data_IF_739968111747
#
_entry.id   IF_739968111747
#
_cell.length_a   1.000
_cell.length_b   1.000
_cell.length_c   1.000
_cell.angle_alpha   90.00
_cell.angle_beta   90.00
_cell.angle_gamma   90.00
#
_symmetry.space_group_name_H-M   'P 1'
#
loop_
_entity.id
_entity.type
_entity.pdbx_description
1 polymer ?
#
# COMPACT_ATOMS: atom_id res chain seq x y z
N UNK A 1 -8.95 11.57 -17.88
CA UNK A 1 -9.93 10.78 -18.50
C UNK A 1 -9.20 8.74 -18.76
N UNK A 2 -7.83 9.05 -19.23
CA UNK A 2 -6.64 7.48 -19.07
C UNK A 2 -7.31 7.07 -17.35
N UNK A 3 -7.01 8.37 -16.15
CA UNK A 3 -7.04 7.36 -14.84
C UNK A 3 -8.20 7.13 -14.15
N UNK A 4 -9.38 7.34 -14.59
CA UNK A 4 -10.94 6.85 -14.61
C UNK A 4 -10.88 5.66 -15.22
N UNK A 5 -10.14 5.69 -16.71
CA UNK A 5 -10.35 4.57 -17.67
C UNK A 5 -9.32 3.15 -16.77
N UNK A 6 -8.34 3.39 -16.34
CA UNK A 6 -7.32 2.27 -15.75
C UNK A 6 -8.60 1.67 -14.74
N UNK A 7 -9.06 3.08 -13.39
CA UNK A 7 -9.80 2.85 -12.53
C UNK A 7 -11.12 1.60 -12.60
N UNK A 8 -12.04 2.09 -13.87
CA UNK A 8 -13.06 1.59 -14.42
C UNK A 8 -12.75 -0.13 -14.99
N UNK A 9 -11.31 -0.35 -15.53
CA UNK A 9 -10.48 -1.55 -15.52
C UNK A 9 -10.39 -2.34 -14.46
N UNK A 10 -9.62 -1.45 -12.94
CA UNK A 10 -9.15 -2.69 -12.19
C UNK A 10 -10.85 -2.98 -11.27
N UNK A 11 -11.91 -1.65 -11.13
CA UNK A 11 -12.96 -2.16 -10.88
C UNK A 11 -13.58 -3.34 -11.14
N UNK A 12 -13.83 -3.47 -12.73
CA UNK A 12 -14.59 -4.61 -13.00
C UNK A 12 -13.32 -5.98 -13.51
N UNK A 13 -12.29 -5.64 -13.09
CA UNK A 13 -11.70 -6.91 -13.63
C UNK A 13 -11.73 -8.29 -13.05
N UNK A 14 -12.41 -8.24 -11.40
CA UNK A 14 -13.15 -8.99 -10.49
C UNK A 14 -14.22 -8.73 -9.68
N UNK A 15 -15.34 -9.60 -9.59
CA UNK A 15 -16.47 -9.05 -8.54
C UNK A 15 -16.06 -8.84 -7.51
N UNK A 16 -14.39 -8.61 -6.56
CA UNK A 16 -14.37 -8.46 -5.69
C UNK A 16 -13.33 -7.08 -5.80
N UNK A 17 -13.14 -6.03 -6.56
CA UNK A 17 -11.92 -5.14 -7.16
C UNK A 17 -12.85 -4.04 -6.54
N UNK A 18 -14.24 -3.74 -6.69
CA UNK A 18 -15.00 -2.55 -6.21
C UNK A 18 -14.99 -2.72 -4.66
N UNK A 19 -15.04 -3.97 -4.11
CA UNK A 19 -15.56 -3.88 -2.88
C UNK A 19 -14.07 -3.93 -1.93
N UNK A 20 -12.70 -4.36 -2.79
CA UNK A 20 -11.49 -3.97 -2.24
C UNK A 20 -11.20 -1.63 -2.14
N UNK A 21 -11.82 -1.64 -3.14
CA UNK A 21 -11.76 -0.27 -3.08
C UNK A 21 -12.56 0.42 -2.30
N UNK A 22 -13.80 -0.14 -2.12
CA UNK A 22 -14.79 0.66 -0.80
C UNK A 22 -14.17 0.11 0.30
N UNK A 23 -13.21 -0.80 0.59
CA UNK A 23 -12.94 -1.24 1.77
C UNK A 23 -11.50 -0.30 2.04
N UNK A 24 -10.90 -0.05 0.69
CA UNK A 24 -9.39 1.25 0.60
C UNK A 24 -10.32 2.69 1.29
N UNK A 25 -11.33 2.76 0.85
CA UNK A 25 -11.54 4.12 0.86
C UNK A 25 -12.15 4.36 2.32
N UNK A 26 -13.06 3.05 2.80
CA UNK A 26 -13.56 3.25 4.33
C UNK A 26 -12.53 3.15 4.98
N UNK A 27 -11.04 2.68 4.55
CA UNK A 27 -10.20 3.14 5.65
C UNK A 27 -9.39 4.18 5.76
N UNK A 28 -9.69 5.27 4.51
CA UNK A 28 -8.71 6.09 4.72
C UNK A 28 -9.75 7.56 4.74
N UNK A 29 -11.00 7.28 4.92
CA UNK A 29 -12.01 8.44 5.36
C UNK A 29 -11.89 7.70 6.88
N UNK A 30 -12.17 6.70 7.36
CA UNK A 30 -11.84 6.19 8.98
C UNK A 30 -10.39 7.05 9.83
N UNK A 31 -9.45 6.66 8.76
CA UNK A 31 -8.33 7.40 9.18
C UNK A 31 -8.07 9.14 9.14
N UNK A 32 -8.31 9.59 8.16
CA UNK A 32 -8.68 10.92 7.90
C UNK A 32 -9.12 11.60 8.79
N UNK A 33 -10.64 11.11 8.85
CA UNK A 33 -11.59 11.58 10.50
C UNK A 33 -10.73 11.71 11.85
N UNK A 34 -9.80 10.56 11.94
CA UNK A 34 -9.82 9.94 13.71
C UNK A 34 -8.42 10.69 14.05
N UNK A 35 -7.59 11.02 12.50
CA UNK A 35 -6.24 11.71 12.33
C UNK A 35 -6.47 13.66 12.34
N UNK A 36 -7.44 13.62 12.05
CA UNK A 36 -7.97 15.85 11.76
C UNK A 36 -8.30 15.89 13.18
N UNK A 37 -9.52 14.82 13.48
CA UNK A 37 -10.36 14.97 14.83
C UNK A 37 -9.73 13.98 16.03
N UNK A 38 -8.08 14.28 16.71
CA UNK A 38 -7.49 13.75 17.82
C UNK A 38 -8.51 13.50 19.08
N UNK A 39 -9.79 13.92 18.87
CA UNK A 39 -10.48 14.01 20.15
C UNK A 39 -11.31 12.79 20.34
N UNK A 40 -12.18 12.45 21.54
CA UNK A 40 -12.97 11.46 21.90
C UNK A 40 -14.24 11.32 20.77
N UNK A 41 -14.81 12.50 20.13
CA UNK A 41 -15.58 12.66 19.47
C UNK A 41 -15.08 12.36 17.74
N UNK A 42 -13.77 12.26 17.56
CA UNK A 42 -13.56 12.15 16.34
C UNK A 42 -13.15 10.71 16.29
N UNK A 43 -12.79 10.32 17.52
CA UNK A 43 -12.41 8.34 17.36
C UNK A 43 -13.89 7.72 17.35
N UNK A 44 -15.08 8.29 17.98
CA UNK A 44 -16.61 7.92 17.55
C UNK A 44 -16.82 7.85 16.23
N UNK A 45 -16.50 9.00 15.91
CA UNK A 45 -16.77 9.25 13.99
C UNK A 45 -16.21 8.24 13.55
N UNK A 46 -14.56 8.21 13.89
CA UNK A 46 -14.41 6.99 12.89
C UNK A 46 -14.81 5.69 13.12
N UNK A 47 -14.85 4.97 14.47
CA UNK A 47 -15.55 3.94 14.83
C UNK A 47 -16.89 4.31 14.11
N UNK A 48 -17.90 4.51 13.62
CA UNK A 48 -19.43 4.84 13.11
C UNK A 48 -18.89 4.77 11.51
N UNK A 49 -17.64 5.42 10.90
CA UNK A 49 -17.51 5.48 9.90
C UNK A 49 -17.22 4.09 9.85
N UNK A 50 -15.99 2.95 10.09
CA UNK A 50 -15.74 2.11 9.93
C UNK A 50 -16.67 1.33 9.93
N UNK A 51 -17.62 1.02 11.06
CA UNK A 51 -18.70 0.08 11.09
C UNK A 51 -19.57 0.18 10.46
N UNK A 52 -20.16 1.26 9.77
CA UNK A 52 -21.36 1.53 8.93
C UNK A 52 -20.80 1.01 7.73
N UNK A 53 -19.34 1.12 6.99
CA UNK A 53 -18.23 0.58 5.98
C UNK A 53 -18.22 -0.43 5.85
N UNK A 54 -17.91 -1.33 7.03
CA UNK A 54 -17.80 -2.75 7.52
C UNK A 54 -19.32 -3.27 6.60
N UNK A 55 -20.32 -2.71 7.27
CA UNK A 55 -21.16 -3.54 7.01
C UNK A 55 -22.08 -3.31 5.91
N UNK A 56 -21.54 -2.45 5.56
CA UNK A 56 -22.26 -1.55 3.72
C UNK A 56 -21.40 -3.10 3.10
N UNK A 57 -20.52 -2.59 3.02
CA UNK A 57 -19.43 -3.89 2.55
C UNK A 57 -19.79 -5.34 2.25
N UNK A 58 -19.95 -5.73 3.31
CA UNK A 58 -20.59 -7.03 3.89
C UNK A 58 -21.94 -7.26 3.48
N UNK A 59 -22.99 -6.21 3.25
CA UNK A 59 -24.63 -6.50 2.66
C UNK A 59 -24.25 -6.46 0.86
N UNK A 60 -23.09 -5.59 0.39
CA UNK A 60 -22.82 -5.67 -1.05
C UNK A 60 -22.13 -7.14 -1.30
N UNK A 61 -21.50 -7.66 -0.37
CA UNK A 61 -20.75 -9.20 -0.57
C UNK A 61 -21.98 -10.08 -1.07
N UNK A 62 -22.78 -9.84 0.30
CA UNK A 62 -24.13 -10.89 0.35
C UNK A 62 -24.77 -10.83 -1.53
N UNK A 63 -25.16 -10.04 -1.82
CA UNK A 63 -25.98 -9.83 -2.95
C UNK A 63 -25.22 -9.80 -4.54
N UNK A 64 -23.76 -10.53 -4.12
CA UNK A 64 -22.82 -10.88 -5.27
C UNK A 64 -23.53 -12.38 -5.59
N UNK A 65 -23.62 -12.83 -7.00
CA UNK A 65 -24.36 -14.44 -7.34
C UNK A 65 -22.87 -14.43 -8.03
N UNK A 66 -22.17 -15.60 -7.14
CA UNK A 66 -20.57 -15.82 -7.94
C UNK A 66 -20.72 -17.51 -8.00
N UNK A 67 -19.90 -17.56 -8.77
CA UNK A 67 -19.74 -19.28 -9.22
C UNK A 67 -18.73 -19.76 -7.99
N UNK A 68 -18.65 -21.31 -7.81
CA UNK A 68 -18.17 -22.57 -6.93
C UNK A 68 -17.11 -21.67 -6.36
N UNK A 69 -16.35 -21.53 -7.22
CA UNK A 69 -14.59 -21.08 -7.37
C UNK A 69 -14.46 -19.95 -6.89
N UNK A 70 -15.34 -18.78 -7.27
CA UNK A 70 -15.64 -17.48 -6.58
C UNK A 70 -15.98 -16.84 -4.98
N UNK A 71 -16.74 -18.12 -4.06
CA UNK A 71 -17.08 -18.75 -2.83
C UNK A 71 -16.14 -18.38 -2.23
N UNK A 72 -15.05 -19.12 -2.18
CA UNK A 72 -13.71 -19.12 -1.38
C UNK A 72 -13.02 -17.72 -0.85
N UNK A 73 -13.12 -17.14 -2.19
CA UNK A 73 -12.52 -16.08 -2.50
C UNK A 73 -12.99 -15.01 -1.60
N UNK A 74 -14.64 -15.24 -1.61
CA UNK A 74 -15.74 -13.73 -1.08
C UNK A 74 -15.31 -14.14 0.65
N UNK A 75 -15.24 -15.56 0.82
CA UNK A 75 -14.78 -15.57 2.43
C UNK A 75 -13.55 -15.40 3.05
N UNK A 76 -12.73 -15.42 2.26
CA UNK A 76 -11.28 -14.55 2.13
C UNK A 76 -11.72 -13.26 2.05
N UNK A 77 -12.60 -12.38 1.38
CA UNK A 77 -12.28 -10.75 1.83
C UNK A 77 -13.96 -10.68 2.53
N UNK A 78 -14.80 -11.15 2.95
CA UNK A 78 -15.37 -11.08 3.77
C UNK A 78 -14.36 -11.02 5.20
N UNK A 79 -13.81 -12.23 5.39
CA UNK A 79 -12.68 -12.40 6.64
C UNK A 79 -11.50 -11.14 6.71
N UNK A 80 -10.89 -10.42 5.51
CA UNK A 80 -10.35 -9.12 5.55
C UNK A 80 -11.09 -7.96 5.33
N UNK A 81 -12.64 -8.04 5.67
CA UNK A 81 -13.33 -6.70 6.05
C UNK A 81 -13.75 -7.28 7.43
N UNK A 82 -13.94 -7.78 7.95
CA UNK A 82 -14.19 -7.94 9.41
C UNK A 82 -12.97 -7.95 10.41
N UNK A 83 -12.05 -8.64 9.71
CA UNK A 83 -10.71 -8.35 10.97
C UNK A 83 -10.48 -6.97 10.70
N UNK A 84 -9.92 -6.32 9.70
CA UNK A 84 -9.75 -5.00 9.75
C UNK A 84 -10.84 -4.23 10.08
N UNK A 85 -11.83 -3.88 9.23
CA UNK A 85 -12.39 -2.48 9.71
C UNK A 85 -13.25 -2.76 11.14
N UNK A 86 -13.47 -4.20 11.46
CA UNK A 86 -14.30 -4.55 12.77
C UNK A 86 -13.19 -4.15 13.78
N UNK A 87 -12.06 -4.62 13.86
CA UNK A 87 -10.54 -4.50 14.66
C UNK A 87 -10.21 -3.40 14.81
N UNK A 88 -10.06 -2.42 13.50
CA UNK A 88 -9.75 -0.88 13.68
C UNK A 88 -11.10 -0.26 14.58
N UNK A 89 -12.52 -0.41 13.86
CA UNK A 89 -13.62 -0.28 14.71
C UNK A 89 -13.73 0.22 16.31
N UNK A 90 -13.50 -1.11 16.64
CA UNK A 90 -13.64 -1.75 18.08
C UNK A 90 -12.24 -1.25 18.77
N UNK A 91 -11.21 -1.27 18.17
CA UNK A 91 -9.97 -0.27 18.68
C UNK A 91 -10.39 1.42 18.77
N UNK A 92 -11.15 1.68 17.98
CA UNK A 92 -11.30 3.13 18.03
C UNK A 92 -12.27 3.46 18.76
N UNK A 93 -13.56 2.42 19.39
CA UNK A 93 -14.76 2.73 20.29
C UNK A 93 -13.83 2.33 21.73
N UNK A 94 -12.93 1.51 21.94
CA UNK A 94 -12.36 1.56 23.06
C UNK A 94 -11.21 2.32 23.55
N UNK A 95 -10.69 3.14 22.68
CA UNK A 95 -9.42 4.30 23.01
C UNK A 95 -10.62 5.91 23.25
N UNK A 96 -11.89 5.62 22.32
CA UNK A 96 -12.93 6.44 22.85
C UNK A 96 -13.21 6.58 24.06
N UNK A 97 -13.09 4.97 24.93
CA UNK A 97 -14.17 4.89 25.81
C UNK A 97 -13.15 5.01 27.15
N UNK A 98 -11.97 5.06 26.87
CA UNK A 98 -10.77 4.80 27.79
C UNK A 98 -9.87 5.93 28.23
N UNK A 99 -9.69 6.01 29.20
CA UNK A 99 -8.74 7.43 29.73
C UNK A 99 -7.61 7.76 29.01
N UNK A 100 -8.18 9.23 28.90
CA UNK A 100 -7.13 10.14 28.04
C UNK A 100 -5.83 9.94 28.02
N UNK A 101 -5.37 9.67 27.09
CA UNK A 101 -3.59 9.15 27.18
C UNK A 101 -3.02 10.53 27.64
N UNK A 102 -1.94 9.97 28.39
CA UNK A 102 -0.46 11.22 29.01
C UNK A 102 -0.13 11.90 27.55
N UNK A 103 -0.19 13.61 28.02
CA UNK A 103 0.74 13.91 26.45
C UNK A 103 2.34 13.15 26.58
N UNK A 104 2.84 12.96 27.61
CA UNK A 104 3.83 12.01 26.96
C UNK A 104 3.73 10.61 26.72
N UNK A 105 2.65 9.57 26.87
CA UNK A 105 2.46 8.70 25.98
C UNK A 105 1.90 9.15 24.38
N UNK A 106 1.30 10.21 24.09
CA UNK A 106 1.13 10.51 23.15
C UNK A 106 2.04 10.70 22.20
N UNK A 107 3.66 11.73 23.03
CA UNK A 107 4.73 12.09 22.16
C UNK A 107 5.35 10.55 21.73
N UNK A 108 5.10 9.81 22.88
CA UNK A 108 6.45 8.18 23.07
C UNK A 108 5.46 7.51 21.84
N UNK A 109 4.35 7.29 21.59
CA UNK A 109 3.48 6.58 19.95
C UNK A 109 4.01 7.39 19.21
N UNK A 110 3.98 8.88 19.05
CA UNK A 110 4.27 9.17 17.86
C UNK A 110 5.57 9.46 17.33
N UNK A 111 6.17 9.35 18.00
CA UNK A 111 7.62 9.41 17.73
C UNK A 111 8.36 7.85 17.57
N UNK A 112 7.12 6.92 17.96
CA UNK A 112 7.37 5.42 17.62
C UNK A 112 6.70 5.53 16.15
N UNK A 113 6.13 5.98 16.02
CA UNK A 113 4.77 5.44 14.78
C UNK A 113 5.39 6.39 13.60
N UNK A 114 6.41 7.43 14.08
CA UNK A 114 6.90 8.46 13.11
C UNK A 114 8.52 7.81 12.93
N UNK A 115 8.83 6.92 13.77
CA UNK A 115 10.18 6.62 13.46
C UNK A 115 9.89 5.20 12.86
N UNK A 116 9.22 4.42 12.96
CA UNK A 116 8.76 2.96 12.37
C UNK A 116 8.33 3.02 11.22
N UNK A 117 6.76 3.97 11.15
CA UNK A 117 6.37 3.98 9.70
C UNK A 117 6.77 4.79 8.58
N UNK A 118 8.06 5.69 8.72
CA UNK A 118 8.98 6.31 7.55
C UNK A 118 10.17 4.75 7.24
N UNK A 119 10.18 4.59 8.59
CA UNK A 119 11.19 3.09 7.65
C UNK A 119 10.77 2.09 6.84
N UNK A 120 9.12 1.82 7.24
CA UNK A 120 8.52 0.80 6.58
C UNK A 120 8.82 1.16 4.83
N UNK A 121 8.18 2.44 5.36
CA UNK A 121 7.80 3.31 3.69
C UNK A 121 9.46 3.30 2.61
N UNK A 122 10.42 4.02 3.82
CA UNK A 122 11.30 3.82 2.83
C UNK A 122 12.09 2.75 2.74
N UNK A 123 12.16 1.69 3.23
CA UNK A 123 12.35 -0.11 2.73
C UNK A 123 11.51 -0.45 1.39
N UNK A 124 9.82 -0.13 1.36
CA UNK A 124 9.11 -0.38 0.63
C UNK A 124 9.72 0.40 -0.57
N UNK A 125 10.01 1.71 -0.35
CA UNK A 125 10.46 2.64 -2.19
C UNK A 125 11.76 2.45 -2.53
N UNK A 126 12.61 2.25 -0.99
CA UNK A 126 13.88 1.65 -1.96
C UNK A 126 14.43 0.58 -2.83
N UNK A 127 13.18 -0.55 -1.99
CA UNK A 127 13.11 -1.90 -2.83
C UNK A 127 12.83 -1.73 -3.85
N UNK A 128 11.46 -1.12 -4.38
CA UNK A 128 10.73 -0.52 -5.69
C UNK A 128 11.82 0.11 -6.51
N UNK A 129 12.45 1.12 -5.66
CA UNK A 129 13.41 1.63 -6.45
C UNK A 129 14.40 0.66 -7.14
N UNK A 130 15.33 0.00 -6.54
CA UNK A 130 16.71 -0.55 -6.73
C UNK A 130 16.14 -1.92 -7.85
N UNK A 131 14.92 -2.41 -7.51
CA UNK A 131 14.14 -3.48 -8.99
C UNK A 131 13.75 -2.90 -10.29
N UNK A 132 13.09 -1.96 -9.86
CA UNK A 132 12.48 -0.90 -11.46
C UNK A 132 13.93 -0.60 -11.54
N UNK A 133 14.74 0.20 -11.00
CA UNK A 133 16.00 0.34 -11.63
C UNK A 133 16.85 -0.79 -12.40
N UNK A 134 17.06 -1.96 -12.03
CA UNK A 134 17.71 -3.34 -12.73
C UNK A 134 16.67 -3.73 -13.77
N UNK A 135 15.85 -3.32 -13.45
CA UNK A 135 15.11 -4.49 -14.78
C UNK A 135 14.61 -3.40 -15.54
N UNK A 136 14.57 -2.34 -15.09
CA UNK A 136 14.67 -1.32 -16.36
C UNK A 136 15.86 -1.39 -17.48
N UNK A 137 17.37 -1.30 -16.88
CA UNK A 137 18.35 -1.79 -17.76
C UNK A 137 18.22 -3.27 -18.36
N UNK A 138 17.71 -4.13 -17.71
CA UNK A 138 17.54 -5.38 -18.59
C UNK A 138 16.38 -5.30 -19.99
N UNK A 139 15.45 -4.63 -19.12
CA UNK A 139 14.21 -5.19 -20.27
C UNK A 139 14.86 -4.18 -21.49
N UNK A 140 15.87 -3.06 -21.20
CA UNK A 140 16.09 -2.29 -22.04
C UNK A 140 17.57 -2.61 -22.92
N UNK A 141 18.07 -3.29 -22.13
CA UNK A 141 18.61 -4.64 -23.33
C UNK A 141 17.94 -5.60 -24.37
N UNK A 142 17.27 -6.17 -23.53
CA UNK A 142 16.51 -7.29 -24.34
C UNK A 142 15.63 -6.56 -25.13
N UNK A 143 14.73 -5.26 -25.27
CA UNK A 143 13.77 -4.87 -26.22
C UNK A 143 15.07 -4.13 -27.31
N UNK A 144 16.17 -3.66 -27.26
CA UNK A 144 17.33 -3.31 -27.60
C UNK A 144 17.60 -4.60 -28.88
N UNK A 145 17.80 -5.97 -28.24
CA UNK A 145 17.69 -7.26 -29.23
C UNK A 145 16.49 -7.68 -29.92
N UNK A 146 15.21 -6.82 -29.97
CA UNK A 146 14.08 -7.63 -30.29
C UNK A 146 13.34 -8.39 -29.55
N UNK A 147 13.65 -8.67 -28.41
CA UNK A 147 12.81 -9.88 -27.24
C UNK A 147 11.39 -9.52 -27.90
N UNK A 148 10.44 -10.35 -28.12
CA UNK A 148 9.21 -10.24 -28.29
C UNK A 148 8.10 -9.99 -26.98
N UNK A 149 8.79 -10.32 -25.59
CA UNK A 149 8.36 -10.09 -25.01
C UNK A 149 7.98 -8.67 -23.77
N UNK A 150 9.50 -8.06 -24.60
CA UNK A 150 9.62 -6.80 -23.80
C UNK A 150 9.31 -5.21 -24.80
N UNK A 151 8.71 -4.29 -24.53
CA UNK A 151 8.05 -3.59 -25.02
C UNK A 151 8.77 -2.18 -24.75
N UNK A 152 8.97 -1.34 -25.66
CA UNK A 152 9.16 0.16 -25.10
C UNK A 152 8.51 0.91 -23.98
N UNK A 153 7.04 0.64 -23.76
CA UNK A 153 6.15 0.91 -22.79
C UNK A 153 6.84 0.33 -21.64
N UNK A 154 7.40 -1.02 -21.63
CA UNK A 154 7.68 -1.76 -20.57
C UNK A 154 8.49 -1.07 -19.83
N UNK A 155 9.77 -0.56 -20.60
CA UNK A 155 11.12 -0.26 -20.46
C UNK A 155 10.56 1.38 -19.95
N UNK A 156 10.02 2.22 -20.70
CA UNK A 156 9.59 3.64 -19.81
C UNK A 156 8.59 3.23 -18.57
N UNK A 157 8.09 2.48 -18.57
CA UNK A 157 6.54 2.05 -17.41
C UNK A 157 7.77 1.79 -15.81
N UNK A 158 9.13 0.99 -16.13
CA UNK A 158 9.70 1.04 -14.86
C UNK A 158 10.82 2.01 -14.85
N UNK A 159 10.95 2.84 -15.87
CA UNK A 159 11.96 3.94 -15.49
C UNK A 159 11.24 5.58 -14.73
N UNK A 160 9.41 4.79 -15.15
CA UNK A 160 8.35 5.71 -14.18
C UNK A 160 8.53 5.63 -13.15
N UNK A 161 8.35 4.26 -12.35
CA UNK A 161 8.43 3.58 -11.51
C UNK A 161 9.69 4.29 -11.06
N UNK A 162 11.01 4.01 -11.17
CA UNK A 162 12.08 4.52 -10.52
C UNK A 162 12.02 5.89 -10.35
N UNK A 163 11.92 6.62 -11.26
CA UNK A 163 11.76 8.42 -10.95
C UNK A 163 10.41 8.53 -9.59
N UNK A 164 10.01 7.97 -9.81
CA UNK A 164 8.68 8.46 -8.47
C UNK A 164 9.06 7.72 -7.42
N UNK A 165 9.77 6.31 -7.72
CA UNK A 165 10.06 5.66 -6.17
C UNK A 165 11.31 6.77 -5.72
N UNK A 166 12.21 6.90 -6.16
CA UNK A 166 13.35 8.04 -5.87
C UNK A 166 12.52 9.69 -5.47
N UNK A 167 11.71 10.17 -6.04
CA UNK A 167 11.32 11.46 -5.29
C UNK A 167 10.18 11.19 -4.31
N UNK A 168 9.73 9.79 -4.02
CA UNK A 168 9.29 9.39 -2.91
C UNK A 168 10.63 9.56 -1.79
N UNK A 169 11.67 8.69 -1.77
CA UNK A 169 13.14 8.24 -0.64
C UNK A 169 13.09 10.04 -0.70
N UNK A 170 13.25 11.20 -1.23
CA UNK A 170 13.52 12.44 -1.52
C UNK A 170 12.28 12.91 -0.31
N UNK A 171 11.38 12.62 -0.72
CA UNK A 171 9.95 12.67 0.22
C UNK A 171 10.33 12.27 1.50
N UNK A 172 10.80 11.31 1.48
CA UNK A 172 10.99 10.33 2.88
C UNK A 172 11.75 11.44 4.07
N UNK A 173 12.74 12.04 3.21
CA UNK A 173 14.12 12.36 4.12
C UNK A 173 13.77 14.10 4.50
N UNK A 174 13.01 14.64 3.34
CA UNK A 174 12.25 15.41 3.86
C UNK A 174 11.46 15.68 5.12
N UNK A 175 10.67 14.58 5.20
CA UNK A 175 9.54 14.54 6.00
C UNK A 175 10.04 13.40 7.44
N UNK A 176 11.44 13.14 7.61
CA UNK A 176 11.76 12.53 8.73
C UNK A 176 12.38 14.12 9.10
N UNK A 177 12.62 15.33 9.18
CA UNK A 177 12.82 16.68 9.59
C UNK A 177 12.20 17.07 9.78
N UNK A 178 10.57 16.88 9.77
CA UNK A 178 9.38 17.72 9.71
C UNK A 178 8.70 16.79 11.19
N UNK A 179 8.43 17.87 11.58
CA UNK A 179 7.56 17.09 13.00
C UNK A 179 6.20 16.56 12.89
N UNK A 180 5.18 17.77 11.71
CA UNK A 180 3.88 18.05 11.87
C UNK A 180 3.12 17.14 10.43
N UNK A 181 3.93 16.02 10.26
CA UNK A 181 4.05 15.73 9.42
C UNK A 181 2.71 14.77 8.66
N UNK A 182 2.14 13.90 9.97
CA UNK A 182 1.62 12.73 10.27
C UNK A 182 0.44 12.30 9.09
N UNK A 183 -0.61 13.68 8.61
CA UNK A 183 -1.93 13.30 8.51
C UNK A 183 -1.94 13.51 6.70
N UNK A 184 -1.10 14.48 5.99
CA UNK A 184 -0.27 14.98 4.91
C UNK A 184 0.17 13.39 4.10
N UNK A 185 1.23 13.38 5.56
CA UNK A 185 1.84 12.64 4.50
C UNK A 185 2.03 11.44 4.18
N UNK A 186 1.38 10.70 5.37
CA UNK A 186 1.35 8.97 5.21
C UNK A 186 0.10 8.75 4.16
N UNK A 187 -1.00 9.39 4.19
CA UNK A 187 -1.77 9.61 2.94
C UNK A 187 -1.03 9.90 1.68
N UNK A 188 -0.67 10.91 1.72
CA UNK A 188 0.67 11.22 0.39
C UNK A 188 1.72 9.86 0.00
N UNK A 189 2.23 9.03 0.60
CA UNK A 189 3.31 7.92 0.81
C UNK A 189 2.15 6.84 0.16
N UNK A 190 1.12 6.31 0.98
CA UNK A 190 0.11 5.44 0.86
C UNK A 190 0.24 5.57 -1.07
N UNK A 191 -0.80 6.73 -1.23
CA UNK A 191 -1.53 7.36 -2.31
C UNK A 191 -0.21 7.08 -3.93
N UNK A 192 1.67 7.40 -3.13
CA UNK A 192 2.35 6.73 -4.21
C UNK A 192 2.91 5.69 -4.50
N UNK A 193 2.64 4.99 -3.26
CA UNK A 193 2.58 3.51 -3.46
C UNK A 193 1.54 2.88 -3.82
N UNK A 194 0.00 3.07 -4.12
CA UNK A 194 -0.89 2.59 -4.84
C UNK A 194 -0.55 3.11 -6.48
N UNK A 195 -0.20 4.31 -6.42
CA UNK A 195 0.44 4.66 -7.61
C UNK A 195 1.51 3.73 -8.26
N UNK A 196 2.52 3.48 -7.85
CA UNK A 196 3.83 2.77 -8.06
C UNK A 196 2.84 1.39 -8.60
N UNK A 197 2.83 0.71 -7.48
CA UNK A 197 2.31 -0.71 -7.60
C UNK A 197 1.22 -0.90 -8.90
N UNK A 198 0.65 -0.29 -9.73
CA UNK A 198 -0.27 -0.72 -10.95
C UNK A 198 0.72 -0.91 -11.80
N UNK A 199 1.67 0.40 -11.89
CA UNK A 199 2.87 0.88 -12.63
C UNK A 199 3.51 0.11 -13.12
N UNK A 200 4.16 -0.44 -11.81
CA UNK A 200 5.01 -2.09 -12.00
C UNK A 200 4.31 -2.82 -12.23
N UNK A 201 3.62 -3.34 -11.90
CA UNK A 201 2.83 -4.46 -12.50
C UNK A 201 2.94 -4.86 -13.80
N UNK A 202 2.23 -3.74 -14.52
CA UNK A 202 1.83 -3.55 -15.64
C UNK A 202 2.78 -3.55 -16.26
N UNK A 203 4.28 -2.74 -16.03
CA UNK A 203 5.58 -2.74 -16.77
C UNK A 203 6.08 -4.20 -16.57
N UNK A 204 6.01 -4.78 -15.18
CA UNK A 204 6.53 -6.25 -15.37
C UNK A 204 6.23 -7.37 -16.31
N UNK A 205 4.68 -6.98 -16.67
CA UNK A 205 3.82 -7.99 -16.57
C UNK A 205 3.74 -8.86 -18.22
N UNK A 206 4.90 -8.29 -19.04
CA UNK A 206 5.51 -9.30 -19.72
C UNK A 206 6.61 -10.35 -19.73
N UNK A 207 6.92 -9.93 -18.76
CA UNK A 207 8.48 -11.05 -18.03
C UNK A 207 7.53 -11.85 -17.46
N UNK A 208 6.23 -11.86 -16.57
CA UNK A 208 5.61 -12.56 -15.44
C UNK A 208 4.89 -13.32 -16.33
N UNK A 209 3.83 -12.89 -17.85
CA UNK A 209 3.81 -14.14 -18.98
C UNK A 209 4.62 -15.14 -19.08
N UNK A 210 5.98 -14.61 -19.38
CA UNK A 210 7.10 -14.78 -19.87
C UNK A 210 7.62 -16.49 -18.80
N UNK A 211 7.63 -15.92 -17.61
CA UNK A 211 8.42 -16.38 -16.60
C UNK A 211 8.22 -16.24 -15.02
N UNK A 212 7.19 -16.38 -14.69
CA UNK A 212 6.41 -16.29 -13.56
C UNK A 212 7.86 -16.36 -12.20
N UNK A 213 8.23 -17.59 -12.52
CA UNK A 213 9.62 -18.08 -11.68
C UNK A 213 11.08 -16.90 -11.75
N UNK A 214 11.08 -16.66 -12.52
CA UNK A 214 12.13 -15.61 -12.97
C UNK A 214 11.99 -14.75 -12.50
N UNK A 215 10.80 -13.89 -12.25
CA UNK A 215 10.29 -12.41 -11.70
C UNK A 215 10.42 -12.78 -10.39
N UNK A 216 9.72 -13.80 -10.18
CA UNK A 216 9.89 -14.16 -8.26
C UNK A 216 10.76 -14.29 -7.96
N UNK A 217 11.55 -14.94 -8.74
CA UNK A 217 13.37 -15.04 -7.93
C UNK A 217 14.31 -14.27 -8.26
N UNK A 218 13.70 -13.39 -9.24
CA UNK A 218 14.75 -11.75 -8.91
C UNK A 218 14.27 -11.07 -7.57
N UNK A 219 12.86 -10.79 -7.66
CA UNK A 219 12.40 -10.70 -6.26
C UNK A 219 12.71 -11.04 -4.96
N UNK A 220 12.73 -12.11 -4.71
CA UNK A 220 13.07 -13.04 -3.62
C UNK A 220 14.82 -12.56 -3.34
N UNK A 221 15.76 -12.67 -4.43
CA UNK A 221 16.92 -12.58 -4.11
C UNK A 221 17.47 -11.03 -3.65
N UNK A 222 16.37 -10.11 -4.51
CA UNK A 222 16.64 -8.54 -4.26
C UNK A 222 16.13 -8.16 -2.69
N UNK A 223 14.88 -8.95 -2.26
CA UNK A 223 14.14 -8.75 -0.88
C UNK A 223 15.57 -9.09 -0.36
N UNK A 224 15.75 -10.47 0.00
CA UNK A 224 17.06 -10.76 1.09
C UNK A 224 18.48 -10.14 0.80
N UNK A 225 18.67 -9.63 -0.12
CA UNK A 225 19.92 -8.68 -0.62
C UNK A 225 19.79 -7.95 0.58
N UNK A 226 18.67 -7.24 0.28
CA UNK A 226 18.11 -6.32 1.53
C UNK A 226 17.94 -5.93 2.73
N UNK A 227 17.31 -7.27 2.75
CA UNK A 227 17.52 -7.43 4.41
C UNK A 227 18.55 -7.74 5.10
N UNK A 228 19.55 -8.45 4.32
CA UNK A 228 21.23 -8.61 4.50
C UNK A 228 21.67 -7.42 4.67
N UNK A 229 21.26 -6.46 3.88
CA UNK A 229 22.80 -4.99 4.33
C UNK A 229 21.98 -3.80 5.35
N UNK A 230 20.59 -4.13 5.59
CA UNK A 230 19.69 -3.65 6.78
C UNK A 230 19.97 -4.54 7.87
N UNK A 231 20.13 -5.66 8.04
CA UNK A 231 21.30 -6.06 9.63
C UNK A 231 22.23 -6.09 9.14
N UNK A 232 23.36 -6.26 8.35
CA UNK A 232 24.72 -6.01 8.56
C UNK A 232 24.85 -4.19 9.38
N UNK A 233 23.68 -3.38 8.47
CA UNK A 233 23.95 -2.31 8.86
C UNK A 233 23.69 -1.79 10.60
N UNK A 234 22.56 -2.50 11.00
CA UNK A 234 22.36 -3.08 12.21
C UNK A 234 23.26 -3.41 13.06
N UNK A 235 24.40 -4.23 13.22
CA UNK A 235 24.97 -5.28 13.34
C UNK A 235 26.61 -4.01 13.68
N UNK A 236 26.65 -3.29 12.75
CA UNK A 236 28.15 -2.24 12.41
C UNK A 236 27.78 -1.66 13.61
N UNK A 237 26.78 -1.15 14.07
CA UNK A 237 26.22 0.35 15.23
C UNK A 237 25.99 -0.47 16.85
N UNK A 238 26.32 -1.99 16.59
CA UNK A 238 25.49 -2.36 18.06
C UNK A 238 27.61 -2.92 18.85
#
# INVERSE_FOLDING_TARGET
>A
MWLFDVFVRFYNSSPFSGVLLLWFLVLVLTASVTMNCPTRRGKLAGFGISSVGAVFILGYLETLVLSATNKEFKDVVINLVVMSLGGLGSGLLAVAISRRPSKADIQQTRHFIHGWGLRIFEYLLVFILMCSLALSALCLLFWFFGWPVVTGHAVSGLLLVFLVAAMGCAFISYLRRSMKWEQWGVGLLFGLLLFLLPVYVQAIWGLVSWSLAAVLGFHTVAGIAMGWTVWRQRMEWL
#
